data_IF_108725893093
#
_entry.id   IF_108725893093
#
_cell.length_a   1.000
_cell.length_b   1.000
_cell.length_c   1.000
_cell.angle_alpha   90.00
_cell.angle_beta   90.00
_cell.angle_gamma   90.00
#
_symmetry.space_group_name_H-M   'P 1'
#
loop_
_entity.id
_entity.type
_entity.pdbx_description
1 polymer ?
#
# COMPACT_ATOMS: atom_id res chain seq x y z
N UNK A 1 10.32 5.85 -6.83
CA UNK A 1 9.22 5.94 -5.45
C UNK A 1 9.55 8.04 -5.17
N UNK A 2 8.60 8.86 -4.60
CA UNK A 2 8.64 9.65 -3.90
C UNK A 2 9.07 9.03 -2.13
N UNK A 3 9.89 10.26 -1.06
CA UNK A 3 10.64 10.04 0.07
C UNK A 3 9.27 9.72 1.20
N UNK A 4 7.89 9.78 1.04
CA UNK A 4 7.00 9.55 1.73
C UNK A 4 6.78 8.03 1.22
N UNK A 5 6.32 7.62 0.24
CA UNK A 5 5.84 6.77 -0.71
C UNK A 5 7.04 5.28 -0.07
N UNK A 6 8.14 5.86 -0.02
CA UNK A 6 9.42 4.94 0.06
C UNK A 6 9.43 4.82 1.65
N UNK A 7 9.20 5.61 2.75
CA UNK A 7 8.98 5.94 3.78
C UNK A 7 7.94 4.54 4.12
N UNK A 8 6.49 5.07 3.75
CA UNK A 8 5.44 3.77 4.28
C UNK A 8 5.49 2.35 3.53
N UNK A 9 6.49 2.57 2.15
CA UNK A 9 6.83 1.00 1.55
C UNK A 9 7.25 0.20 2.74
N UNK A 10 8.95 0.68 3.03
CA UNK A 10 9.89 0.63 4.19
C UNK A 10 8.82 0.17 5.93
N UNK A 11 7.78 0.59 6.21
CA UNK A 11 7.32 0.50 7.32
C UNK A 11 6.29 -1.11 6.95
N UNK A 12 5.60 -1.02 5.65
CA UNK A 12 4.74 -2.05 5.55
C UNK A 12 5.71 -3.32 5.29
N UNK A 13 6.88 -3.30 4.50
CA UNK A 13 7.84 -4.69 4.92
C UNK A 13 7.96 -5.13 6.19
N UNK A 14 8.34 -4.39 6.96
CA UNK A 14 8.79 -4.82 8.63
C UNK A 14 7.61 -4.90 9.11
N UNK A 15 5.86 -4.57 9.02
CA UNK A 15 5.01 -4.85 9.23
C UNK A 15 4.33 -6.01 9.12
N UNK A 16 3.20 -6.61 10.57
CA UNK A 16 2.27 -7.80 10.32
C UNK A 16 1.55 -8.24 9.58
N UNK A 17 1.45 -6.82 8.69
CA UNK A 17 -0.09 -6.23 7.29
C UNK A 17 1.26 -6.98 6.34
N UNK A 18 2.62 -7.28 5.89
CA UNK A 18 3.04 -7.25 5.05
C UNK A 18 2.67 -8.79 4.34
N UNK A 19 2.09 -10.09 4.73
CA UNK A 19 1.67 -11.41 4.57
C UNK A 19 -0.02 -10.82 4.18
N UNK A 20 -0.25 -10.02 4.15
CA UNK A 20 -1.95 -9.75 3.84
C UNK A 20 -1.86 -9.33 2.69
N UNK A 21 -0.66 -8.54 2.15
CA UNK A 21 -0.29 -7.39 0.51
C UNK A 21 0.39 -8.85 -0.12
N UNK A 22 1.34 -9.44 0.72
CA UNK A 22 1.30 -11.04 -0.54
C UNK A 22 0.34 -11.63 -0.54
N UNK A 23 -1.01 -11.74 0.35
CA UNK A 23 -1.68 -12.65 -0.48
C UNK A 23 -2.47 -11.93 -1.40
N UNK A 24 -2.67 -10.61 -0.79
CA UNK A 24 -3.36 -9.53 -1.95
C UNK A 24 -2.62 -9.81 -3.46
N UNK A 25 -1.75 -9.84 -3.24
CA UNK A 25 -0.99 -9.55 -4.62
C UNK A 25 -1.26 -10.95 -5.13
N UNK A 26 -1.31 -11.76 -4.91
CA UNK A 26 -1.33 -13.28 -5.46
C UNK A 26 -2.93 -13.44 -5.81
N UNK A 27 -3.63 -13.22 -4.89
CA UNK A 27 -4.84 -12.87 -5.40
C UNK A 27 -5.32 -12.32 -6.92
N UNK A 28 -4.54 -11.07 -7.24
CA UNK A 28 -4.59 -10.27 -8.34
C UNK A 28 -3.59 -10.77 -9.29
N UNK A 29 -2.93 -11.86 -9.29
CA UNK A 29 -1.67 -11.91 -10.12
C UNK A 29 -2.46 -12.34 -11.55
N UNK A 30 -1.91 -11.93 -13.00
CA UNK A 30 -2.44 -11.87 -13.96
C UNK A 30 -3.54 -11.20 -14.21
N UNK A 31 -4.03 -10.40 -13.26
CA UNK A 31 -4.76 -9.09 -13.16
C UNK A 31 -4.42 -7.75 -14.43
N UNK A 32 -5.38 -7.35 -15.41
CA UNK A 32 -4.98 -6.16 -16.05
C UNK A 32 -4.87 -4.71 -15.32
N UNK A 33 -5.96 -5.10 -14.21
CA UNK A 33 -6.14 -4.04 -13.26
C UNK A 33 -4.85 -4.07 -11.64
N UNK A 34 -4.07 -5.37 -11.76
CA UNK A 34 -3.63 -5.53 -10.35
C UNK A 34 -3.37 -3.96 -10.13
N UNK A 35 -2.34 -2.81 -10.59
CA UNK A 35 -1.80 -1.76 -10.14
C UNK A 35 -3.01 -1.10 -9.38
N UNK A 36 -4.21 -0.39 -9.91
CA UNK A 36 -5.10 -0.20 -9.68
C UNK A 36 -5.74 -0.73 -8.21
N UNK A 37 -6.07 -2.06 -7.72
CA UNK A 37 -6.66 -2.61 -7.03
C UNK A 37 -5.55 -2.96 -5.96
N UNK A 38 -4.25 -3.03 -6.13
CA UNK A 38 -3.38 -3.07 -5.18
C UNK A 38 -3.33 -1.70 -4.63
N UNK A 39 -3.24 -0.69 -5.63
CA UNK A 39 -3.11 0.62 -5.42
C UNK A 39 -4.52 0.78 -3.62
N UNK A 40 -6.14 0.92 -4.27
CA UNK A 40 -7.10 0.99 -3.44
C UNK A 40 -6.87 -0.19 -2.39
N UNK A 41 -6.22 -1.25 -2.37
CA UNK A 41 -6.03 -2.01 -1.22
C UNK A 41 -4.79 -1.16 0.15
N UNK A 42 -3.94 -1.31 -0.70
CA UNK A 42 -3.09 -0.04 -0.07
C UNK A 42 -3.22 1.24 1.09
N UNK A 43 -4.21 1.72 0.33
CA UNK A 43 -4.84 3.12 0.24
C UNK A 43 -5.77 2.57 2.13
N UNK A 44 -6.41 2.02 1.39
CA UNK A 44 -7.35 0.99 2.63
C UNK A 44 -6.70 0.74 4.13
N UNK A 45 -5.48 -0.03 3.81
CA UNK A 45 -4.49 -0.69 5.24
C UNK A 45 -3.65 0.58 5.37
N UNK A 46 -3.57 1.87 4.73
CA UNK A 46 -2.40 2.72 5.00
C UNK A 46 -2.64 2.86 6.38
N UNK A 47 -3.97 3.69 6.93
CA UNK A 47 -3.60 4.01 9.01
C UNK A 47 -2.98 3.02 9.57
N UNK A 48 -3.47 1.25 9.12
CA UNK A 48 -2.69 0.62 10.12
C UNK A 48 -1.74 0.02 10.11
N UNK A 49 -0.85 0.59 8.79
CA UNK A 49 0.31 0.47 8.50
C UNK A 49 1.24 1.60 9.21
N UNK A 50 0.51 2.82 9.19
CA UNK A 50 1.31 3.77 9.73
C UNK A 50 1.07 4.20 11.35
N UNK A 51 0.36 3.22 12.27
CA UNK A 51 -0.13 2.73 13.22
C UNK A 51 -0.84 4.49 13.50
N UNK A 52 -1.64 4.93 12.39
CA UNK A 52 -2.37 6.17 12.82
C UNK A 52 -3.63 5.71 13.38
N UNK A 53 -4.50 6.26 14.59
CA UNK A 53 -5.61 5.82 14.89
C UNK A 53 -6.36 6.78 14.70
N UNK A 54 -6.94 6.85 13.28
CA UNK A 54 -7.79 7.67 12.56
C UNK A 54 -9.41 7.25 12.37
N UNK A 55 -10.43 8.19 12.65
CA UNK A 55 -11.79 8.07 12.48
C UNK A 55 -12.11 7.71 11.20
N UNK A 56 -13.22 6.94 10.76
CA UNK A 56 -13.31 7.05 9.61
C UNK A 56 -13.52 8.28 8.49
N UNK A 57 -13.68 9.33 9.50
CA UNK A 57 -13.97 10.74 9.04
C UNK A 57 -12.62 11.59 8.50
N UNK A 58 -11.79 11.11 9.77
CA UNK A 58 -10.64 11.69 9.32
C UNK A 58 -9.61 10.83 7.96
N UNK A 59 -10.00 9.71 7.72
CA UNK A 59 -9.39 8.90 7.00
C UNK A 59 -9.46 9.75 5.23
N UNK A 60 -10.76 10.05 5.23
CA UNK A 60 -10.78 10.71 4.13
C UNK A 60 -10.07 12.10 3.97
N UNK A 61 -9.80 12.62 4.75
CA UNK A 61 -8.83 13.92 4.93
C UNK A 61 -7.55 13.51 5.34
N UNK A 62 -6.88 12.46 6.09
CA UNK A 62 -5.83 11.62 5.69
C UNK A 62 -5.35 11.46 4.24
N UNK A 63 -6.06 10.70 3.17
CA UNK A 63 -6.38 10.27 1.87
C UNK A 63 -5.63 11.18 1.11
N UNK A 64 -6.11 12.74 1.47
CA UNK A 64 -5.54 13.62 0.81
C UNK A 64 -4.42 14.59 1.17
N UNK A 65 -4.30 14.53 2.40
CA UNK A 65 -3.16 15.06 3.11
C UNK A 65 -1.71 14.46 3.17
N UNK A 66 -1.53 13.05 2.99
CA UNK A 66 -0.47 12.29 3.30
C UNK A 66 0.76 12.41 2.04
N UNK A 67 0.30 12.94 0.82
CA UNK A 67 1.52 12.93 0.04
C UNK A 67 2.06 11.30 -0.81
N UNK A 68 1.58 10.47 -0.31
CA UNK A 68 1.86 9.20 -0.83
C UNK A 68 1.15 8.97 -2.16
N UNK A 69 1.82 8.12 -2.90
CA UNK A 69 1.28 7.71 -4.38
C UNK A 69 1.18 6.01 -3.75
N UNK A 70 0.47 5.53 -3.93
CA UNK A 70 0.21 4.39 -3.95
C UNK A 70 -0.19 3.07 -5.30
N UNK A 71 -0.27 4.16 -6.32
CA UNK A 71 -0.11 3.34 -7.76
C UNK A 71 1.65 2.74 -7.56
N UNK A 72 2.59 3.72 -7.28
CA UNK A 72 3.70 3.69 -7.61
C UNK A 72 4.17 2.67 -6.54
N UNK A 73 3.52 2.77 -5.35
CA UNK A 73 3.87 1.65 -4.67
C UNK A 73 3.35 0.64 -4.80
N UNK A 74 2.49 0.41 -5.43
CA UNK A 74 2.17 -0.94 -6.21
C UNK A 74 2.71 -1.47 -6.94
N UNK A 75 3.26 -0.69 -8.01
CA UNK A 75 4.38 -1.15 -8.82
C UNK A 75 5.75 -1.51 -8.15
N UNK A 76 5.92 -1.27 -6.90
CA UNK A 76 7.18 -1.54 -6.44
C UNK A 76 6.95 -3.22 -5.69
N UNK A 77 5.76 -2.95 -5.22
CA UNK A 77 5.23 -4.37 -4.20
C UNK A 77 5.28 -5.82 -5.42
N UNK A 78 4.98 -5.12 -6.39
CA UNK A 78 4.74 -6.02 -7.89
C UNK A 78 6.30 -6.44 -7.67
N UNK A 79 7.54 -5.56 -8.19
CA UNK A 79 8.80 -5.76 -8.53
C UNK A 79 9.32 -6.32 -7.14
N UNK A 80 8.74 -5.92 -6.03
CA UNK A 80 9.59 -6.81 -4.55
C UNK A 80 9.10 -8.07 -4.81
N UNK A 81 7.68 -8.35 -4.89
CA UNK A 81 7.45 -9.86 -5.20
C UNK A 81 8.39 -11.07 -6.23
N UNK A 82 8.08 -10.22 -7.56
CA UNK A 82 8.18 -11.23 -8.21
C UNK A 82 9.41 -10.91 -9.71
N UNK A 83 10.07 -10.31 -8.98
CA UNK A 83 11.68 -9.78 -9.29
C UNK A 83 12.67 -9.87 -8.37
N UNK A 84 12.35 -10.47 -7.28
CA UNK A 84 13.53 -11.03 -6.37
C UNK A 84 14.02 -12.27 -6.13
#
# INVERSE_FOLDING_TARGET
>A
MNSKSQIYFEKLIVSDKWARVENMAFELDGRIDYNDRMAEYLQDICPEVLCINVTAEQCVKYEHSCGLNFVEISEYVFQYIYNE
#
